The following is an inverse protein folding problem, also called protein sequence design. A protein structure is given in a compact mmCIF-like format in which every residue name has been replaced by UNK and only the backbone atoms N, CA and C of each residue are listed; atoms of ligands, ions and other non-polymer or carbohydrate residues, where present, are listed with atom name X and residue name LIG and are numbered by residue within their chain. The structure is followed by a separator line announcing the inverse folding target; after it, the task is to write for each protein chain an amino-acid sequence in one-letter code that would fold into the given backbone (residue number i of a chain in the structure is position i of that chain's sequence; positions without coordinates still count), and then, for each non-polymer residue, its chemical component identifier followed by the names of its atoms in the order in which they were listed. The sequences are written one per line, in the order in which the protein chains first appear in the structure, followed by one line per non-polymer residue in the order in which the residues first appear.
data_IF_516633200565
#
_entry.id   IF_516633200565
#
_cell.length_a   1.000
_cell.length_b   1.000
_cell.length_c   1.000
_cell.angle_alpha   90.00
_cell.angle_beta   90.00
_cell.angle_gamma   90.00
#
_symmetry.space_group_name_H-M   'P 1'
#
loop_
_entity.id
_entity.type
_entity.pdbx_description
1 polymer ?
#
# COMPACT_ATOMS: atom_id res chain seq x y z
N UNK A 1 -10.72 -4.61 -11.57
CA UNK A 1 -11.87 -3.65 -10.73
C UNK A 1 -11.37 -2.47 -11.22
N UNK A 2 -11.73 -1.26 -11.33
CA UNK A 2 -11.11 0.02 -11.65
C UNK A 2 -11.36 1.39 -10.68
N UNK A 3 -11.88 1.04 -9.07
CA UNK A 3 -11.92 2.10 -8.42
C UNK A 3 -11.53 1.31 -7.26
N UNK A 4 -10.41 1.69 -6.71
CA UNK A 4 -9.76 0.52 -5.77
C UNK A 4 -9.87 1.55 -4.44
N UNK A 5 -10.43 2.66 -4.58
CA UNK A 5 -10.38 3.50 -2.89
C UNK A 5 -11.31 4.57 -2.51
N UNK A 6 -10.95 5.82 -2.20
CA UNK A 6 -11.42 7.00 -1.91
C UNK A 6 -11.40 7.86 -3.14
N UNK A 7 -10.19 7.39 -4.04
CA UNK A 7 -9.49 8.53 -4.22
C UNK A 7 -10.05 9.35 -5.89
N UNK A 8 -11.45 8.78 -5.86
CA UNK A 8 -12.75 9.30 -6.69
C UNK A 8 -13.72 9.79 -5.94
N UNK A 9 -13.35 11.09 -5.39
CA UNK A 9 -14.38 12.10 -4.41
C UNK A 9 -15.79 12.08 -4.87
N UNK A 10 -15.33 12.33 -6.10
CA UNK A 10 -16.71 12.78 -6.98
C UNK A 10 -18.02 11.62 -7.04
N UNK A 11 -17.69 10.61 -7.44
CA UNK A 11 -18.67 9.15 -7.25
C UNK A 11 -19.73 9.38 -5.96
N UNK A 12 -18.87 9.44 -4.87
CA UNK A 12 -19.02 9.37 -3.46
C UNK A 12 -19.13 7.82 -2.84
N UNK A 13 -19.47 7.66 -1.83
CA UNK A 13 -19.48 6.13 -0.76
C UNK A 13 -19.55 5.12 -1.80
N UNK A 14 -21.11 5.44 -2.72
CA UNK A 14 -20.79 3.94 -3.92
C UNK A 14 -20.29 3.81 -4.50
N UNK A 15 -19.13 4.31 -4.67
CA UNK A 15 -17.86 4.27 -5.82
C UNK A 15 -16.48 4.15 -5.00
N UNK A 16 -16.74 4.28 -3.83
CA UNK A 16 -15.39 4.23 -2.79
C UNK A 16 -15.44 2.98 -1.92
N UNK A 17 -14.58 2.00 -2.07
CA UNK A 17 -14.38 0.97 -1.88
C UNK A 17 -13.63 0.95 -0.06
N UNK A 18 -13.79 1.04 0.57
CA UNK A 18 -13.15 0.31 1.87
C UNK A 18 -12.61 -0.53 2.81
N UNK A 19 -13.79 -1.53 2.80
CA UNK A 19 -13.64 -2.70 3.30
C UNK A 19 -12.80 -3.87 2.00
N UNK A 20 -13.50 -3.68 1.19
CA UNK A 20 -13.80 -4.52 -0.24
C UNK A 20 -12.49 -5.17 -0.48
N UNK A 21 -11.16 -4.41 -0.13
CA UNK A 21 -10.16 -5.02 -0.45
C UNK A 21 -9.76 -6.02 0.46
N UNK A 22 -9.68 -5.57 1.90
CA UNK A 22 -9.63 -6.88 3.15
C UNK A 22 -10.05 -7.86 2.99
N UNK A 23 -11.59 -7.77 2.43
CA UNK A 23 -12.69 -9.00 2.19
C UNK A 23 -11.95 -9.71 1.19
N UNK A 24 -11.94 -8.95 -0.04
CA UNK A 24 -11.03 -10.09 -0.55
C UNK A 24 -10.23 -10.62 -0.16
N UNK A 25 -8.74 -9.82 -0.10
CA UNK A 25 -7.77 -10.21 0.80
C UNK A 25 -7.80 -11.64 1.49
N UNK A 26 -9.22 -12.23 1.84
CA UNK A 26 -9.47 -12.95 3.61
C UNK A 26 -9.94 -14.19 2.80
N UNK A 27 -10.01 -13.87 1.41
CA UNK A 27 -10.68 -15.44 0.51
C UNK A 27 -9.32 -15.64 0.58
N UNK A 28 -9.43 -17.65 0.42
CA UNK A 28 -8.26 -18.09 0.17
C UNK A 28 -7.79 -18.91 -0.81
N UNK A 29 -6.58 -18.81 -1.25
CA UNK A 29 -6.02 -18.96 -2.55
C UNK A 29 -6.61 -18.27 -3.99
N UNK A 30 -6.78 -16.51 -2.97
CA UNK A 30 -7.24 -15.26 -4.00
C UNK A 30 -6.10 -14.74 -4.15
N UNK A 31 -5.51 -14.43 -5.39
CA UNK A 31 -4.11 -12.88 -4.79
C UNK A 31 -4.69 -11.65 -5.46
N UNK A 32 -4.55 -10.85 -4.72
CA UNK A 32 -5.01 -9.09 -4.85
C UNK A 32 -4.11 -8.62 -5.18
N UNK A 33 -4.14 -8.37 -6.22
CA UNK A 33 -2.99 -7.69 -7.03
C UNK A 33 -3.21 -5.66 -6.87
N UNK A 34 -2.62 -4.63 -6.17
CA UNK A 34 -2.88 -3.77 -6.12
C UNK A 34 -1.56 -2.74 -6.57
N UNK A 35 -1.28 -2.44 -7.90
CA UNK A 35 -0.33 -1.59 -8.05
C UNK A 35 -0.39 -0.19 -8.58
N UNK A 36 0.58 0.43 -8.44
CA UNK A 36 0.94 1.62 -7.76
C UNK A 36 1.36 2.24 -8.95
N UNK A 37 1.82 1.81 -10.06
CA UNK A 37 2.33 2.77 -11.27
C UNK A 37 2.10 1.72 -12.62
N UNK A 38 2.18 2.16 -13.75
CA UNK A 38 2.42 1.48 -14.80
C UNK A 38 3.12 0.00 -14.83
N UNK A 39 4.48 0.24 -14.66
CA UNK A 39 5.06 -1.18 -14.24
C UNK A 39 4.67 -1.52 -13.43
N UNK A 40 4.22 -2.02 -12.24
CA UNK A 40 3.96 -2.87 -11.27
C UNK A 40 2.51 -3.23 -12.20
N UNK A 41 1.74 -2.32 -12.72
CA UNK A 41 0.47 -2.80 -13.51
C UNK A 41 0.80 -3.86 -14.44
N UNK A 42 1.80 -3.88 -15.29
CA UNK A 42 1.82 -4.49 -16.12
C UNK A 42 2.65 -6.07 -15.56
N UNK A 43 3.39 -5.43 -14.34
CA UNK A 43 3.81 -6.97 -13.65
C UNK A 43 3.27 -7.57 -12.95
N UNK A 44 2.11 -7.32 -12.60
CA UNK A 44 0.83 -7.93 -11.64
C UNK A 44 0.01 -8.51 -13.10
N UNK A 45 -0.10 -7.58 -13.80
CA UNK A 45 -0.96 -8.42 -15.09
C UNK A 45 0.10 -10.21 -15.73
N UNK A 46 1.32 -9.46 -15.92
CA UNK A 46 1.84 -11.15 -15.88
C UNK A 46 1.93 -12.17 -14.85
N UNK A 47 1.93 -11.62 -13.56
CA UNK A 47 1.78 -13.02 -12.89
C UNK A 47 0.37 -13.73 -12.87
N UNK A 48 -0.36 -12.44 -12.63
CA UNK A 48 -2.02 -12.99 -12.28
C UNK A 48 -2.22 -13.91 -14.46
N UNK A 49 -1.93 -13.74 -15.19
CA UNK A 49 -2.06 -14.83 -16.12
C UNK A 49 -0.92 -15.89 -16.75
N UNK A 50 0.08 -15.81 -15.51
CA UNK A 50 0.80 -16.89 -15.76
C UNK A 50 0.44 -17.86 -14.36
N UNK A 51 -0.74 -17.14 -13.80
CA UNK A 51 -0.89 -17.94 -12.17
C UNK A 51 -1.98 -19.02 -13.22
N UNK A 52 -1.26 -20.27 -12.43
CA UNK A 52 -2.43 -21.54 -13.27
C UNK A 52 -3.43 -22.09 -12.15
N UNK A 53 -2.84 -21.75 -11.20
CA UNK A 53 -3.65 -22.50 -9.69
C UNK A 53 -4.36 -21.29 -8.86
N UNK A 54 -4.31 -20.32 -8.81
CA UNK A 54 -4.65 -19.65 -8.19
C UNK A 54 -5.48 -18.59 -9.18
N UNK A 55 -6.32 -18.02 -8.47
CA UNK A 55 -7.57 -16.71 -9.58
C UNK A 55 -7.21 -15.86 -8.96
N UNK A 56 -6.73 -14.34 -10.08
CA UNK A 56 -5.97 -13.39 -9.53
C UNK A 56 -7.28 -11.79 -9.53
N UNK A 57 -6.97 -10.78 -8.68
CA UNK A 57 -7.89 -9.53 -8.61
C UNK A 57 -7.34 -8.72 -9.09
N UNK A 58 -7.04 -7.90 -9.95
CA UNK A 58 -5.76 -6.61 -9.94
C UNK A 58 -7.02 -5.17 -9.65
N UNK A 59 -6.97 -4.59 -8.71
CA UNK A 59 -7.60 -3.26 -8.36
C UNK A 59 -6.89 -2.30 -8.63
N UNK A 60 -7.39 -1.28 -9.79
CA UNK A 60 -6.63 -0.20 -10.41
C UNK A 60 -7.50 1.02 -9.93
N UNK A 61 -6.38 1.83 -9.69
CA UNK A 61 -6.90 3.71 -9.72
C UNK A 61 -7.78 3.84 -10.62
N UNK A 62 -8.53 5.05 -10.09
CA UNK A 62 -8.88 6.06 -11.36
C UNK A 62 -8.52 6.99 -11.16
N UNK A 63 -7.62 7.45 -10.29
CA UNK A 63 -6.31 8.71 -10.47
C UNK A 63 -5.57 8.43 -11.71
N UNK A 64 -4.99 9.93 -12.07
CA UNK A 64 -3.70 9.50 -12.89
C UNK A 64 -2.45 9.64 -11.67
N UNK A 65 -1.33 8.54 -11.90
CA UNK A 65 -0.46 8.79 -10.90
C UNK A 65 0.78 8.86 -11.43
N UNK A 66 1.83 9.60 -10.33
CA UNK A 66 3.36 9.61 -11.29
C UNK A 66 3.69 8.02 -10.83
N UNK A 67 4.80 8.11 -11.86
CA UNK A 67 5.74 6.53 -11.65
C UNK A 67 6.66 6.64 -10.62
N UNK A 68 6.37 5.69 -9.74
CA UNK A 68 7.08 5.51 -8.21
C UNK A 68 8.30 4.97 -8.75
N UNK A 69 8.65 3.63 -9.83
CA UNK A 69 9.80 3.19 -10.66
C UNK A 69 10.52 4.16 -11.08
N UNK A 70 11.33 4.47 -10.79
CA UNK A 70 12.76 5.44 -11.38
C UNK A 70 13.95 4.89 -11.99
N UNK A 71 14.14 3.56 -11.14
CA UNK A 71 15.19 2.31 -11.96
C UNK A 71 14.47 1.54 -12.59
N UNK A 72 15.18 0.99 -13.89
CA UNK A 72 15.30 -0.12 -14.83
C UNK A 72 15.20 -0.72 -14.00
N UNK A 73 14.28 -2.59 -14.32
CA UNK A 73 14.85 -3.09 -13.61
C UNK A 73 14.51 -4.66 -14.82
N UNK A 74 15.21 -5.50 -15.40
CA UNK A 74 14.78 -6.74 -16.29
C UNK A 74 14.08 -7.88 -15.05
N UNK A 75 13.60 -7.43 -14.06
CA UNK A 75 13.25 -8.38 -13.41
C UNK A 75 11.59 -8.06 -12.77
N UNK A 76 10.71 -8.94 -12.51
CA UNK A 76 9.38 -8.35 -12.35
C UNK A 76 9.69 -8.52 -10.65
N UNK A 77 9.48 -7.25 -10.33
CA UNK A 77 10.04 -7.33 -9.00
C UNK A 77 8.35 -7.66 -8.09
N UNK A 78 6.90 -7.38 -8.52
CA UNK A 78 5.89 -7.55 -8.13
C UNK A 78 5.93 -9.39 -7.99
N UNK A 79 7.16 -10.31 -8.24
CA UNK A 79 6.55 -11.48 -7.96
C UNK A 79 6.90 -11.43 -6.50
N UNK A 80 7.82 -10.66 -6.04
CA UNK A 80 8.10 -10.95 -4.44
C UNK A 80 6.45 -10.55 -3.65
N UNK A 81 5.67 -10.27 -3.74
CA UNK A 81 4.70 -9.39 -3.09
C UNK A 81 4.75 -8.25 -2.85
N UNK A 82 5.79 -8.05 -2.62
CA UNK A 82 6.68 -6.63 -2.18
C UNK A 82 8.13 -6.43 -2.01
N UNK A 83 8.50 -5.62 -2.24
CA UNK A 83 10.34 -4.48 -2.07
C UNK A 83 10.31 -3.50 -2.19
N UNK A 84 11.30 -2.73 -1.81
CA UNK A 84 12.07 -1.66 -1.12
C UNK A 84 11.92 -0.83 -2.89
N UNK A 85 10.98 0.62 -2.48
CA UNK A 85 11.15 1.43 -3.80
C UNK A 85 12.02 2.17 -3.28
N UNK A 86 12.34 2.66 -2.33
CA UNK A 86 12.96 4.06 -1.84
C UNK A 86 13.46 3.98 -0.56
N UNK A 87 14.92 4.41 -0.29
CA UNK A 87 15.43 4.46 1.20
C UNK A 87 16.39 5.81 0.99
N UNK A 88 16.08 6.98 2.27
CA UNK A 88 16.65 8.01 2.35
C UNK A 88 17.72 7.83 2.87
N UNK A 89 18.26 6.72 3.59
CA UNK A 89 19.75 6.79 4.75
C UNK A 89 19.96 5.21 4.39
N UNK A 90 21.17 4.72 4.77
CA UNK A 90 21.87 3.11 5.26
C UNK A 90 21.33 3.41 6.53
N UNK A 91 20.91 4.33 7.57
CA UNK A 91 20.95 4.24 8.79
C UNK A 91 18.89 5.04 8.86
N UNK A 92 18.21 3.97 9.41
CA UNK A 92 16.80 4.49 9.12
C UNK A 92 16.37 3.87 10.22
N UNK A 93 14.92 5.03 10.59
CA UNK A 93 14.26 4.94 12.38
C UNK A 93 12.78 3.65 11.74
N UNK A 94 12.62 3.82 10.27
CA UNK A 94 10.46 3.35 9.99
C UNK A 94 11.07 2.95 8.82
N UNK A 95 10.26 1.78 8.83
CA UNK A 95 9.62 1.31 7.31
C UNK A 95 8.21 1.36 7.24
N UNK A 96 8.11 2.14 5.84
CA UNK A 96 6.86 2.61 5.38
C UNK A 96 6.28 1.39 4.20
N UNK A 97 5.09 1.11 4.76
CA UNK A 97 4.61 0.38 3.52
C UNK A 97 3.66 0.85 2.71
N UNK A 98 3.59 0.67 2.00
CA UNK A 98 2.37 0.96 0.79
C UNK A 98 1.46 0.14 -0.18
N UNK A 99 0.65 0.58 -0.80
CA UNK A 99 0.06 -0.12 -1.86
C UNK A 99 -0.80 0.55 -2.84
N UNK A 100 -0.70 0.22 -3.88
CA UNK A 100 -1.73 1.32 -5.13
C UNK A 100 -1.46 2.71 -4.96
N UNK A 101 -2.53 3.31 -5.54
CA UNK A 101 -1.77 4.81 -5.06
C UNK A 101 -0.98 5.49 -4.02
N UNK A 102 -1.47 4.98 -2.98
CA UNK A 102 -0.84 5.87 -1.52
C UNK A 102 0.87 5.35 -1.49
N UNK A 103 1.61 4.36 -2.47
CA UNK A 103 2.94 4.46 -2.61
C UNK A 103 3.79 5.98 -2.81
N UNK A 104 2.85 6.21 -3.71
CA UNK A 104 3.88 8.22 -3.91
C UNK A 104 3.96 8.93 -2.98
N UNK A 105 2.36 8.82 -2.57
CA UNK A 105 2.57 9.65 -0.72
C UNK A 105 3.15 8.87 0.28
N UNK A 106 3.47 7.61 0.38
CA UNK A 106 4.69 7.22 1.40
C UNK A 106 5.85 7.65 0.94
N UNK A 107 6.44 7.71 -0.46
CA UNK A 107 7.62 8.18 -0.91
C UNK A 107 7.57 9.73 -0.55
N UNK A 108 6.64 10.51 -0.64
CA UNK A 108 6.49 12.11 -0.37
C UNK A 108 6.51 11.91 1.00
N UNK A 109 6.18 11.59 2.04
CA UNK A 109 6.33 11.71 3.61
C UNK A 109 7.27 11.00 3.88
N UNK A 110 8.29 9.98 3.42
CA UNK A 110 9.34 9.54 3.38
C UNK A 110 10.26 10.70 3.05
N UNK A 111 10.43 11.50 2.19
CA UNK A 111 10.99 12.88 1.80
C UNK A 111 10.92 14.06 2.90
N UNK A 112 10.01 14.07 3.18
CA UNK A 112 9.63 15.16 4.03
C UNK A 112 9.96 14.98 5.49
N UNK A 113 10.14 13.12 5.57
CA UNK A 113 10.99 13.11 7.09
C UNK A 113 11.92 13.17 7.37
N UNK A 114 12.75 13.06 5.86
CA UNK A 114 14.32 13.23 5.75
C UNK A 114 14.29 14.76 5.77
N UNK A 115 13.75 15.55 5.49
CA UNK A 115 13.92 16.89 5.94
C UNK A 115 14.37 17.43 7.36
N UNK A 116 13.53 16.25 8.20
CA UNK A 116 13.65 16.87 9.60
C UNK A 116 14.88 15.44 10.59
N UNK A 117 15.50 15.14 9.77
CA UNK A 117 16.66 13.84 10.10
C UNK A 117 15.69 12.88 10.68
N UNK A 118 14.79 12.07 10.48
CA UNK A 118 13.96 10.95 10.51
C UNK A 118 14.08 10.26 9.29
N UNK A 119 15.04 8.84 9.16
CA UNK A 119 14.83 8.80 7.66
C UNK A 119 14.41 7.27 7.88
N UNK A 120 13.70 6.83 6.89
CA UNK A 120 12.71 5.72 6.59
C UNK A 120 13.17 4.90 5.00
N UNK A 121 12.78 3.69 4.98
CA UNK A 121 12.51 3.10 3.67
C UNK A 121 11.10 3.10 3.61
N UNK A 122 10.74 2.88 2.17
CA UNK A 122 9.21 2.79 1.55
C UNK A 122 9.41 1.87 0.54
N UNK A 123 8.44 0.30 1.23
CA UNK A 123 7.89 -0.65 0.63
C UNK A 123 6.42 -0.45 0.05
N UNK A 124 6.79 -0.71 -1.47
CA UNK A 124 5.69 -1.34 -2.12
C UNK A 124 5.26 -2.43 -2.15
N UNK A 125 3.85 -2.69 -1.99
CA UNK A 125 3.94 -4.53 -1.63
C UNK A 125 2.27 -4.67 -2.49
N UNK A 126 2.45 -4.31 -3.94
CA UNK A 126 1.41 -4.66 -4.57
C UNK A 126 0.63 -6.35 -4.66
N UNK A 127 1.10 -7.16 -3.58
CA UNK A 127 0.22 -8.22 -3.44
C UNK A 127 0.75 -8.89 -2.02
N UNK A 128 0.00 -8.85 -0.99
CA UNK A 128 0.48 -9.18 0.60
C UNK A 128 0.29 -11.17 0.21
N UNK A 129 -0.13 -11.49 -0.98
CA UNK A 129 -0.95 -13.24 -0.84
C UNK A 129 0.73 -13.44 -0.57
N UNK A 130 1.22 -13.18 -2.50
CA UNK A 130 2.71 -13.11 -2.84
C UNK A 130 3.89 -13.21 -1.99
N UNK A 131 3.51 -12.07 -0.98
CA UNK A 131 4.50 -11.60 0.27
C UNK A 131 4.65 -12.88 1.32
N UNK A 132 3.50 -12.85 1.90
CA UNK A 132 3.01 -14.25 3.06
C UNK A 132 4.04 -15.18 2.11
N UNK A 133 4.04 -15.76 0.97
CA UNK A 133 4.44 -17.16 0.60
C UNK A 133 5.94 -16.69 0.42
N UNK A 134 6.56 -15.89 1.08
CA UNK A 134 7.89 -15.75 0.85
C UNK A 134 8.86 -16.03 2.15
N UNK A 135 10.06 -16.46 2.20
CA UNK A 135 10.81 -17.10 3.11
C UNK A 135 10.95 -15.98 4.29
N UNK A 136 11.15 -16.61 5.49
CA UNK A 136 11.03 -15.54 6.64
C UNK A 136 12.29 -14.38 6.32
N UNK A 137 13.03 -15.42 5.91
CA UNK A 137 14.60 -14.18 5.56
C UNK A 137 13.91 -12.97 4.82
N UNK A 138 13.88 -13.15 3.86
CA UNK A 138 12.92 -12.14 2.70
C UNK A 138 12.22 -11.01 3.76
N UNK A 139 11.40 -11.79 4.38
CA UNK A 139 9.92 -11.18 5.25
C UNK A 139 10.64 -10.30 6.03
N UNK A 140 11.57 -10.92 6.63
CA UNK A 140 12.62 -9.89 7.82
C UNK A 140 13.33 -9.21 7.42
N UNK A 141 14.01 -8.95 6.09
CA UNK A 141 14.87 -8.10 5.32
C UNK A 141 13.94 -7.08 4.93
N UNK A 142 12.59 -7.26 4.49
CA UNK A 142 11.79 -6.21 4.44
C UNK A 142 10.88 -5.27 5.20
N UNK A 143 10.88 -6.11 6.52
CA UNK A 143 10.18 -5.97 7.39
C UNK A 143 10.83 -5.17 8.43
N UNK A 144 11.40 -6.29 9.09
CA UNK A 144 12.14 -6.08 10.57
C UNK A 144 13.21 -5.63 10.67
N UNK A 145 13.95 -4.39 9.73
CA UNK A 145 14.71 -3.83 9.45
C UNK A 145 15.19 -2.51 10.82
N UNK A 146 13.62 -2.16 11.11
CA UNK A 146 13.52 -0.95 12.08
C UNK A 146 12.43 -1.38 12.81
N UNK A 147 11.92 -0.77 13.91
CA UNK A 147 11.65 -1.13 15.30
C UNK A 147 10.29 -0.73 14.76
N UNK A 148 9.79 0.26 14.26
CA UNK A 148 8.98 1.10 13.61
C UNK A 148 8.67 0.47 12.48
N UNK A 149 7.18 0.09 12.02
CA UNK A 149 6.51 0.08 10.66
C UNK A 149 5.36 0.39 10.83
N UNK A 150 5.19 0.96 9.18
CA UNK A 150 3.90 1.99 9.62
C UNK A 150 3.18 1.13 8.05
N UNK A 151 1.97 1.27 7.61
CA UNK A 151 1.16 1.17 7.13
C UNK A 151 0.08 2.28 6.61
N UNK A 152 0.32 2.28 4.63
CA UNK A 152 -0.41 3.51 4.69
C UNK A 152 -0.85 2.50 2.83
N UNK A 153 -2.68 2.59 3.43
CA UNK A 153 -3.26 2.41 2.28
C UNK A 153 -5.04 2.86 2.23
N UNK A 154 -5.82 3.59 1.51
CA UNK A 154 -6.83 3.75 1.27
C UNK A 154 -7.81 2.87 1.59
N UNK A 155 -8.00 2.27 2.55
CA UNK A 155 -8.71 1.30 2.78
C UNK A 155 -8.43 1.14 4.56
N UNK A 156 -9.14 0.02 5.03
CA UNK A 156 -9.73 -0.71 6.33
C UNK A 156 -8.17 -1.24 6.99
N UNK A 157 -8.32 -0.61 7.70
CA UNK A 157 -6.82 -0.40 8.63
C UNK A 157 -6.46 -1.73 9.51
N UNK A 158 -7.06 -2.43 10.06
CA UNK A 158 -7.41 -3.95 10.79
C UNK A 158 -6.30 -4.57 10.33
N UNK A 159 -6.09 -5.05 8.92
CA UNK A 159 -5.65 -6.38 8.16
C UNK A 159 -4.07 -6.04 8.36
N UNK A 160 -3.35 -4.78 8.16
CA UNK A 160 -2.04 -4.24 8.03
C UNK A 160 -1.55 -4.34 9.54
N UNK A 161 -2.32 -5.06 10.95
CA UNK A 161 -1.41 -5.26 12.14
C UNK A 161 -0.72 -6.91 11.97
N UNK A 162 -1.04 -7.27 10.92
CA UNK A 162 -0.13 -8.14 10.66
C UNK A 162 1.52 -8.30 10.18
N UNK A 163 1.41 -7.09 9.40
CA UNK A 163 2.99 -6.36 9.04
C UNK A 163 2.87 -5.51 9.79
N UNK A 164 2.61 -4.90 10.53
CA UNK A 164 3.10 -3.83 11.37
C UNK A 164 3.32 -3.72 12.95
N UNK A 165 2.90 -5.10 13.17
CA UNK A 165 2.77 -5.17 14.79
C UNK A 165 2.13 -4.78 15.56
N UNK A 166 2.25 -5.28 17.01
CA UNK A 166 1.38 -4.57 17.87
C UNK A 166 1.48 -2.95 18.33
N UNK A 167 3.25 -2.19 17.96
CA UNK A 167 3.71 -0.78 18.00
C UNK A 167 3.75 -0.60 16.78
N UNK A 168 3.26 -1.04 15.60
CA UNK A 168 2.56 0.11 14.24
C UNK A 168 2.03 0.71 14.01
N UNK A 169 1.94 1.50 13.44
CA UNK A 169 0.87 2.95 12.88
C UNK A 169 0.49 2.35 11.45
N UNK A 170 -0.85 2.25 11.37
CA UNK A 170 -1.50 2.11 10.27
C UNK A 170 -2.58 3.33 9.99
N UNK A 171 -2.31 3.60 8.22
CA UNK A 171 -2.78 4.83 8.13
C UNK A 171 -3.64 4.48 7.14
N UNK A 172 -5.17 4.56 7.04
CA UNK A 172 -5.99 3.96 6.14
C UNK A 172 -7.51 5.00 6.44
N UNK A 173 -9.12 3.87 6.16
CA UNK A 173 -10.06 4.69 6.30
C UNK A 173 -10.90 3.58 6.91
N UNK A 174 -11.26 3.73 8.12
CA UNK A 174 -12.42 2.98 9.00
C UNK A 174 -13.57 3.40 8.94
N UNK A 175 -13.88 4.19 7.92
CA UNK A 175 -15.50 4.61 7.92
C UNK A 175 -15.70 4.79 6.67
N UNK A 176 -16.96 5.12 5.78
CA UNK A 176 -17.29 5.25 5.04
C UNK A 176 -16.73 6.00 4.10
N UNK A 177 -16.75 6.05 2.85
CA UNK A 177 -16.56 7.47 2.01
C UNK A 177 -16.94 8.54 2.10
N UNK A 178 -16.63 9.60 1.25
CA UNK A 178 -17.51 11.06 1.38
C UNK A 178 -17.50 11.54 0.00
N UNK A 179 -18.81 12.40 -0.60
CA UNK A 179 -19.05 12.76 -1.73
C UNK A 179 -18.16 14.50 -1.48
N UNK A 180 -16.70 14.44 -1.98
CA UNK A 180 -16.23 15.26 -2.09
C UNK A 180 -14.92 15.22 -2.91
N UNK A 181 -13.51 16.31 -3.14
CA UNK A 181 -12.59 16.25 -4.13
C UNK A 181 -11.64 15.32 -3.21
N UNK A 182 -10.96 14.22 -3.90
CA UNK A 182 -10.50 13.23 -2.74
C UNK A 182 -9.41 13.98 -2.19
N UNK A 183 -8.56 15.07 -2.49
CA UNK A 183 -7.93 15.27 -1.28
C UNK A 183 -8.54 15.91 0.09
N UNK A 184 -9.94 16.34 -0.17
CA UNK A 184 -10.51 16.71 1.27
C UNK A 184 -11.18 15.27 1.30
N UNK A 185 -11.54 14.37 1.03
CA UNK A 185 -11.70 13.24 1.18
C UNK A 185 -10.66 13.20 2.32
N UNK A 186 -8.91 12.41 1.87
CA UNK A 186 -8.06 12.56 2.42
C UNK A 186 -7.91 13.20 3.87
N UNK A 187 -8.35 14.47 3.88
CA UNK A 187 -8.25 15.51 4.96
C UNK A 187 -8.89 14.80 6.26
N UNK A 188 -10.34 14.50 5.95
CA UNK A 188 -11.17 14.38 6.81
C UNK A 188 -11.06 12.81 7.75
N UNK A 189 -10.71 12.24 6.76
CA UNK A 189 -10.31 10.72 6.97
C UNK A 189 -9.08 10.43 8.33
N UNK A 190 -8.18 11.22 7.88
CA UNK A 190 -7.09 11.18 8.62
C UNK A 190 -6.76 12.34 9.84
N UNK A 191 -8.07 13.10 10.25
CA UNK A 191 -8.22 13.88 11.31
C UNK A 191 -9.03 13.00 12.34
N UNK A 192 -9.15 12.01 11.98
CA UNK A 192 -9.73 10.42 13.92
C UNK A 192 -8.62 10.36 13.99
N UNK A 193 -7.20 10.90 13.73
CA UNK A 193 -6.06 10.78 14.54
C UNK A 193 -6.29 11.81 15.68
N UNK A 194 -6.72 12.61 15.62
CA UNK A 194 -6.85 13.68 16.56
C UNK A 194 -7.83 13.62 17.85
N UNK A 195 -8.63 12.60 17.45
CA UNK A 195 -9.76 12.05 18.52
C UNK A 195 -8.64 11.14 19.82
N UNK A 196 -7.55 11.26 19.70
CA UNK A 196 -6.83 10.24 20.89
C UNK A 196 -6.05 10.72 21.65
N UNK A 197 -6.33 11.94 21.76
CA UNK A 197 -5.49 12.77 22.55
C UNK A 197 -6.90 13.28 23.89
N UNK A 198 -7.67 12.50 24.40
CA UNK A 198 -8.16 12.85 25.33
C UNK A 198 -8.08 11.80 26.59
#
# INVERSE_FOLDING_TARGET
FTHDSIGLGEDGPTHQPIEQLTSLRSIPNLNIFRPSDLIETFECWQLALNSKSSPSVIALTRQSLNPVRTKKSSKNLSLAGAYEVLRTSNKISATIIATGSETSLAIDVSHKLATDGIYSKVISMPCQELFDQQTEIYKNKILNETKLVVSIEASETGYWKKYTGSKGLNFGIDDFGKSAPYKDCLLYTSDAADELSC
#
